data_IF_184245598820
#
_entry.id   IF_184245598820
#
_cell.length_a   1.000
_cell.length_b   1.000
_cell.length_c   1.000
_cell.angle_alpha   90.00
_cell.angle_beta   90.00
_cell.angle_gamma   90.00
#
_symmetry.space_group_name_H-M   'P 1'
#
loop_
_entity.id
_entity.type
_entity.pdbx_description
1 polymer ?
#
# COMPACT_ATOMS: atom_id res chain seq x y z
N UNK A 1 13.39 -27.63 10.41
CA UNK A 1 13.60 -27.41 9.08
C UNK A 1 12.33 -26.22 8.90
N UNK A 2 11.37 -26.04 9.19
CA UNK A 2 10.11 -24.55 8.97
C UNK A 2 11.36 -23.59 9.71
N UNK A 3 11.72 -23.47 10.35
CA UNK A 3 12.68 -22.15 10.65
C UNK A 3 13.75 -21.59 9.68
N UNK A 4 14.14 -22.48 9.30
CA UNK A 4 15.31 -22.54 8.32
C UNK A 4 14.52 -21.90 7.02
N UNK A 5 13.05 -22.49 6.61
CA UNK A 5 12.38 -21.69 5.42
C UNK A 5 11.53 -20.38 5.79
N UNK A 6 11.31 -20.11 6.81
CA UNK A 6 10.99 -18.69 7.68
C UNK A 6 12.16 -17.90 7.29
N UNK A 7 12.92 -18.11 8.15
CA UNK A 7 14.92 -17.28 8.11
C UNK A 7 14.57 -17.06 6.25
N UNK A 8 15.16 -18.21 5.47
CA UNK A 8 15.05 -17.91 4.32
C UNK A 8 13.84 -16.81 3.62
N UNK A 9 12.74 -16.84 3.88
CA UNK A 9 11.46 -16.10 3.43
C UNK A 9 11.94 -14.49 3.78
N UNK A 10 12.43 -14.69 4.92
CA UNK A 10 12.09 -13.00 6.19
C UNK A 10 13.67 -12.87 4.94
N UNK A 11 14.74 -13.18 4.86
CA UNK A 11 15.67 -12.71 4.15
C UNK A 11 15.87 -12.26 2.56
N UNK A 12 14.86 -13.26 2.01
CA UNK A 12 14.66 -12.67 1.09
C UNK A 12 13.63 -11.59 0.55
N UNK A 13 12.62 -11.74 1.33
CA UNK A 13 11.67 -10.56 1.36
C UNK A 13 11.75 -9.09 2.30
N UNK A 14 12.94 -9.15 2.91
CA UNK A 14 13.56 -8.20 3.88
C UNK A 14 13.06 -6.58 3.58
N UNK A 15 13.01 -6.05 2.31
CA UNK A 15 12.93 -4.52 2.19
C UNK A 15 11.45 -4.46 1.77
N UNK A 16 10.47 -5.48 1.38
CA UNK A 16 8.94 -5.33 1.18
C UNK A 16 8.73 -5.72 2.71
N UNK A 17 8.74 -6.31 3.84
CA UNK A 17 9.14 -6.25 5.12
C UNK A 17 9.09 -5.15 6.04
N UNK A 18 10.18 -4.02 5.08
CA UNK A 18 10.40 -2.93 5.05
C UNK A 18 9.19 -1.94 4.98
N UNK A 19 7.42 -1.74 5.40
CA UNK A 19 6.94 -1.26 4.42
C UNK A 19 6.60 -0.18 5.77
N UNK A 20 6.80 0.19 6.72
CA UNK A 20 6.90 1.13 7.88
C UNK A 20 8.39 2.32 7.08
N UNK A 21 9.08 2.32 6.06
CA UNK A 21 10.13 2.93 5.48
C UNK A 21 8.82 3.71 4.66
N UNK A 22 7.84 3.13 4.01
CA UNK A 22 7.35 3.70 2.72
C UNK A 22 5.95 4.01 2.96
N UNK A 23 5.49 4.05 4.41
CA UNK A 23 4.25 4.66 5.54
C UNK A 23 4.46 6.44 5.58
N UNK A 24 5.04 6.79 5.83
CA UNK A 24 4.68 8.19 5.48
C UNK A 24 4.90 8.51 4.40
N UNK A 25 5.13 8.25 3.50
CA UNK A 25 4.83 8.70 1.93
C UNK A 25 3.35 8.08 1.73
N UNK A 26 3.13 6.64 1.88
CA UNK A 26 2.04 6.36 1.53
C UNK A 26 0.86 7.36 2.27
N UNK A 27 1.07 7.68 4.08
CA UNK A 27 -0.01 8.47 4.21
C UNK A 27 -0.31 9.41 3.70
N UNK A 28 0.69 10.37 3.24
CA UNK A 28 0.86 11.89 2.98
C UNK A 28 -0.23 11.52 1.94
N UNK A 29 0.33 10.96 0.68
CA UNK A 29 -0.03 10.72 -0.27
C UNK A 29 -1.83 10.28 -0.26
N UNK A 30 -2.03 9.54 0.32
CA UNK A 30 -3.58 9.13 0.66
C UNK A 30 -4.10 10.17 1.10
N UNK A 31 -3.63 11.32 2.00
CA UNK A 31 -4.44 12.30 2.35
C UNK A 31 -4.98 13.55 1.25
N UNK A 32 -3.70 13.32 0.50
CA UNK A 32 -3.32 14.40 -0.79
C UNK A 32 -4.60 13.91 -1.90
N UNK A 33 -5.13 12.13 -1.84
CA UNK A 33 -5.79 11.99 -2.84
C UNK A 33 -7.31 11.98 -2.41
N UNK A 34 -7.17 11.96 -1.07
CA UNK A 34 -8.85 12.02 -0.74
C UNK A 34 -9.53 13.35 -0.16
N UNK A 35 -8.33 14.32 -0.03
CA UNK A 35 -9.08 15.29 0.38
C UNK A 35 -8.95 16.47 -0.65
N UNK A 36 -9.67 16.97 -1.02
CA UNK A 36 -10.03 18.09 -2.52
C UNK A 36 -9.86 19.26 -1.43
N UNK A 37 -9.28 19.56 -2.14
CA UNK A 37 -8.42 21.78 -1.65
C UNK A 37 -9.71 22.36 -2.33
N UNK A 38 -10.66 21.66 -3.64
CA UNK A 38 -11.56 22.68 -4.35
C UNK A 38 -13.17 22.33 -3.27
N UNK A 39 -13.44 21.98 -2.48
CA UNK A 39 -14.28 21.90 -1.39
C UNK A 39 -13.73 23.07 -0.56
N UNK A 40 -14.86 23.98 -0.56
CA UNK A 40 -15.03 24.99 -0.15
C UNK A 40 -14.95 25.46 1.48
N UNK A 41 -14.93 23.99 2.11
CA UNK A 41 -14.85 24.15 3.75
C UNK A 41 -13.28 24.27 4.37
N UNK A 42 -11.98 23.72 3.31
CA UNK A 42 -11.13 23.73 3.92
C UNK A 42 -9.65 24.99 3.07
N UNK A 43 -9.67 25.76 3.65
CA UNK A 43 -9.26 26.57 3.34
C UNK A 43 -8.86 27.52 2.32
N UNK A 44 -7.47 28.66 2.31
CA UNK A 44 -7.08 29.19 1.02
C UNK A 44 -6.22 27.68 0.21
N UNK A 45 -6.39 27.64 -0.99
CA UNK A 45 -5.79 26.42 -1.59
C UNK A 45 -3.54 26.89 -1.67
N UNK A 46 -3.87 27.79 -1.54
CA UNK A 46 -2.17 28.32 -0.97
C UNK A 46 -1.52 27.78 0.30
N UNK A 47 -2.95 27.80 1.16
CA UNK A 47 -2.36 27.39 2.80
C UNK A 47 -2.15 25.55 2.35
N UNK A 48 -3.48 25.24 1.57
CA UNK A 48 -3.59 23.35 1.23
C UNK A 48 -2.59 23.02 0.82
N UNK A 49 -1.67 23.65 -0.52
CA UNK A 49 -0.34 23.17 -1.23
C UNK A 49 0.59 23.93 -0.04
N UNK A 50 0.97 24.34 0.84
CA UNK A 50 1.72 24.56 1.57
C UNK A 50 2.47 23.31 2.88
N UNK A 51 1.02 23.06 3.34
CA UNK A 51 1.29 22.13 4.25
C UNK A 51 1.00 20.37 3.45
N UNK A 52 0.48 20.44 2.10
CA UNK A 52 1.30 19.39 1.37
C UNK A 52 2.53 18.97 1.05
N UNK A 53 3.33 20.16 0.65
CA UNK A 53 4.77 20.17 0.25
C UNK A 53 5.39 19.83 1.86
N UNK A 54 4.94 20.49 2.37
CA UNK A 54 5.82 20.15 3.41
C UNK A 54 5.22 18.91 4.50
N UNK A 55 4.07 18.41 4.10
CA UNK A 55 4.29 17.17 4.54
C UNK A 55 4.85 15.60 3.68
N UNK A 56 4.93 16.19 2.53
CA UNK A 56 5.71 15.67 1.68
C UNK A 56 7.10 15.38 1.59
N UNK A 57 8.17 16.86 1.96
CA UNK A 57 9.29 16.86 1.96
C UNK A 57 9.31 16.14 3.42
N UNK A 58 8.51 15.93 4.98
CA UNK A 58 8.93 15.13 6.17
C UNK A 58 8.71 13.99 5.81
N UNK A 59 8.05 13.14 4.97
CA UNK A 59 7.58 12.14 4.21
C UNK A 59 9.13 11.90 3.91
N UNK A 60 9.47 12.51 2.94
CA UNK A 60 10.74 12.12 1.97
C UNK A 60 12.08 11.97 3.08
N UNK A 61 12.29 13.41 3.56
CA UNK A 61 13.34 12.62 5.29
C UNK A 61 12.92 11.68 5.63
N UNK A 62 11.73 11.12 6.06
CA UNK A 62 11.83 10.27 7.42
C UNK A 62 12.13 8.55 6.59
N UNK A 63 12.16 8.73 5.13
CA UNK A 63 12.59 7.16 4.56
C UNK A 63 14.17 7.47 4.91
N UNK A 64 14.95 8.10 4.95
CA UNK A 64 16.46 7.84 4.97
C UNK A 64 17.04 7.41 6.54
N UNK A 65 16.03 7.90 7.53
CA UNK A 65 16.07 7.76 8.91
C UNK A 65 15.26 6.12 9.39
N UNK A 66 14.20 5.99 8.84
CA UNK A 66 13.56 4.68 8.94
C UNK A 66 14.42 3.65 8.11
N UNK A 67 15.29 4.01 6.98
CA UNK A 67 15.96 2.77 6.60
C UNK A 67 17.29 2.85 7.04
N UNK A 68 17.73 3.82 7.82
CA UNK A 68 19.00 3.95 8.81
C UNK A 68 18.63 2.63 9.95
N UNK A 69 17.56 3.27 10.63
CA UNK A 69 17.11 2.40 11.98
C UNK A 69 16.73 1.20 11.72
N UNK A 70 16.10 0.44 10.44
CA UNK A 70 16.19 -0.79 10.32
C UNK A 70 17.31 -1.65 9.82
N UNK A 71 18.33 -0.97 9.06
CA UNK A 71 19.71 -0.72 8.92
C UNK A 71 20.79 -1.60 9.98
N UNK A 72 20.28 -0.54 11.20
CA UNK A 72 20.99 -0.88 12.44
C UNK A 72 20.54 -1.71 13.04
N UNK A 73 19.49 -1.93 13.49
CA UNK A 73 18.60 -3.09 14.20
C UNK A 73 18.39 -4.42 13.76
N UNK A 74 18.41 -4.24 12.47
CA UNK A 74 17.99 -6.14 11.79
C UNK A 74 19.21 -6.37 10.46
N UNK A 75 20.45 -5.32 10.64
CA UNK A 75 21.48 -5.63 9.81
C UNK A 75 20.70 -5.68 8.17
N UNK A 76 21.99 -5.46 7.16
CA UNK A 76 22.48 -4.82 5.99
C UNK A 76 21.89 -6.68 4.87
N UNK A 77 20.89 -6.90 4.64
CA UNK A 77 20.40 -7.91 3.91
C UNK A 77 20.64 -7.45 2.68
N UNK A 78 21.52 -7.84 1.36
CA UNK A 78 21.98 -7.71 0.14
C UNK A 78 20.06 -7.97 -0.42
N UNK A 79 19.35 -7.26 -1.47
CA UNK A 79 18.84 -7.10 -2.40
C UNK A 79 18.88 -8.29 -3.90
N UNK A 80 17.96 -9.10 -3.71
CA UNK A 80 18.04 -9.39 -5.38
C UNK A 80 17.28 -8.41 -5.86
N UNK A 81 18.62 -7.57 -7.17
CA UNK A 81 18.08 -6.61 -7.33
C UNK A 81 16.35 -7.20 -8.77
N UNK A 82 16.59 -8.44 -9.18
CA UNK A 82 15.30 -8.71 -9.97
C UNK A 82 14.22 -8.82 -9.54
N UNK A 83 13.86 -8.64 -8.01
CA UNK A 83 12.56 -8.84 -7.37
C UNK A 83 11.74 -7.80 -7.81
N UNK A 84 12.46 -6.50 -7.30
CA UNK A 84 11.90 -5.58 -7.60
C UNK A 84 11.25 -4.99 -9.22
N UNK A 85 11.80 -5.38 -10.09
CA UNK A 85 11.79 -5.19 -11.53
C UNK A 85 10.11 -5.43 -11.95
N UNK A 86 10.02 -7.25 -11.21
CA UNK A 86 8.80 -8.09 -11.45
C UNK A 86 7.46 -6.96 -10.57
N UNK A 87 7.75 -6.32 -9.77
CA UNK A 87 6.92 -5.69 -8.58
C UNK A 87 6.58 -4.23 -8.84
N UNK A 88 7.28 -3.50 -10.10
CA UNK A 88 7.00 -2.41 -10.62
C UNK A 88 6.37 -2.70 -12.02
N UNK A 89 6.32 -3.96 -13.03
CA UNK A 89 5.76 -4.09 -14.08
C UNK A 89 4.56 -4.48 -13.18
N UNK A 90 4.37 -5.52 -12.37
CA UNK A 90 3.16 -5.98 -12.02
C UNK A 90 1.82 -4.66 -11.40
N UNK A 91 2.69 -3.61 -10.66
CA UNK A 91 1.89 -2.15 -10.35
C UNK A 91 1.56 -1.70 -11.33
N UNK A 92 2.36 -1.15 -12.50
CA UNK A 92 2.51 -0.91 -13.78
C UNK A 92 1.65 -1.03 -14.03
N UNK A 93 1.36 -2.35 -14.41
CA UNK A 93 -0.17 -3.30 -14.95
C UNK A 93 -1.31 -3.12 -14.58
N UNK A 94 -1.18 -3.09 -13.19
CA UNK A 94 -2.52 -2.92 -12.54
C UNK A 94 -3.18 -1.74 -13.20
N UNK A 95 -2.41 -0.50 -12.78
CA UNK A 95 -2.26 1.05 -12.86
C UNK A 95 -3.17 1.33 -13.96
N UNK A 96 -2.03 0.43 -15.13
CA UNK A 96 -2.55 0.85 -16.71
C UNK A 96 -4.42 -0.04 -16.77
N UNK A 97 -4.39 -1.03 -16.05
CA UNK A 97 -6.12 -1.61 -16.23
C UNK A 97 -7.06 -1.03 -15.66
N UNK A 98 -6.63 -0.17 -14.70
CA UNK A 98 -7.53 0.93 -13.87
C UNK A 98 -7.81 2.41 -14.64
N UNK A 99 -6.66 2.72 -15.50
CA UNK A 99 -6.42 3.93 -16.53
C UNK A 99 -7.47 3.70 -17.48
N UNK A 100 -7.33 2.35 -17.80
CA UNK A 100 -8.48 1.75 -19.32
C UNK A 100 -9.61 1.66 -19.10
N UNK A 101 -9.80 0.70 -17.78
CA UNK A 101 -11.31 0.51 -17.20
C UNK A 101 -12.16 1.95 -16.91
N UNK A 102 -11.20 3.12 -16.32
CA UNK A 102 -12.25 4.02 -15.78
C UNK A 102 -12.47 4.93 -17.01
N UNK A 103 -11.88 4.55 -18.25
CA UNK A 103 -12.02 5.68 -19.63
C UNK A 103 -13.12 4.74 -20.21
N UNK A 104 -13.67 3.60 -19.78
CA UNK A 104 -14.51 2.85 -20.80
C UNK A 104 -15.70 2.53 -19.92
N UNK A 105 -15.31 2.53 -18.85
CA UNK A 105 -16.76 2.52 -17.95
C UNK A 105 -17.98 3.38 -17.40
N UNK A 106 -18.82 3.39 -18.24
CA UNK A 106 -20.11 4.08 -17.67
C UNK A 106 -20.30 4.09 -16.74
N UNK A 107 -21.77 5.49 -16.09
CA UNK A 107 -21.40 5.48 -14.25
C UNK A 107 -22.45 4.36 -13.95
N UNK A 108 -21.75 3.11 -13.57
CA UNK A 108 -22.40 2.23 -12.77
C UNK A 108 -22.52 2.41 -11.40
N UNK A 109 -23.83 1.20 -10.83
CA UNK A 109 -23.49 1.51 -9.55
C UNK A 109 -22.99 0.50 -8.96
N UNK A 110 -21.68 0.05 -9.79
CA UNK A 110 -20.91 -1.01 -8.86
C UNK A 110 -19.55 -0.30 -9.62
N UNK A 111 -17.99 -0.37 -8.90
CA UNK A 111 -16.85 0.11 -9.78
C UNK A 111 -16.32 -1.35 -9.47
N UNK A 112 -15.84 -1.13 -10.69
CA UNK A 112 -15.09 -2.46 -11.78
C UNK A 112 -13.60 -2.05 -11.68
N UNK A 113 -13.65 -0.90 -11.52
CA UNK A 113 -12.03 -0.34 -10.95
C UNK A 113 -11.46 -0.77 -9.56
N UNK A 114 -12.64 -0.87 -8.58
CA UNK A 114 -12.07 -1.30 -7.44
C UNK A 114 -11.94 -2.79 -7.38
N UNK A 115 -13.01 -3.45 -8.20
CA UNK A 115 -12.66 -4.68 -8.16
C UNK A 115 -11.49 -5.25 -8.85
N UNK A 116 -11.31 -4.58 -10.17
CA UNK A 116 -9.73 -5.39 -10.80
C UNK A 116 -8.70 -4.63 -9.74
N UNK A 117 -8.87 -3.76 -8.90
CA UNK A 117 -7.43 -3.59 -7.91
C UNK A 117 -7.81 -4.64 -7.02
N UNK A 118 -8.91 -4.93 -6.55
CA UNK A 118 -8.99 -5.80 -5.50
C UNK A 118 -8.38 -7.41 -6.17
N UNK A 119 -8.88 -8.07 -7.32
CA UNK A 119 -8.06 -9.24 -7.76
C UNK A 119 -6.73 -8.89 -8.12
N UNK A 120 -5.99 -7.86 -8.47
CA UNK A 120 -5.16 -8.29 -8.52
C UNK A 120 -4.26 -8.00 -7.19
N UNK A 121 -4.85 -7.38 -6.07
CA UNK A 121 -3.85 -7.43 -4.51
C UNK A 121 -4.12 -8.85 -4.07
N UNK A 122 -5.26 -9.90 -4.51
CA UNK A 122 -5.35 -11.43 -4.27
C UNK A 122 -4.59 -12.05 -4.79
N UNK A 123 -4.01 -12.22 -6.15
CA UNK A 123 -2.85 -12.73 -7.19
C UNK A 123 -1.87 -11.85 -6.24
N UNK A 124 -1.84 -10.73 -6.34
CA UNK A 124 -0.09 -10.89 -5.66
C UNK A 124 -0.31 -11.84 -4.12
N UNK A 125 -1.28 -11.77 -3.58
CA UNK A 125 -1.35 -12.10 -1.90
C UNK A 125 -1.09 -13.30 -2.05
N UNK A 126 -1.57 -14.41 -3.13
CA UNK A 126 -1.24 -15.67 -3.33
C UNK A 126 -0.52 -16.10 -4.07
N UNK A 127 0.81 -15.09 -4.48
CA UNK A 127 2.13 -15.10 -4.72
C UNK A 127 2.98 -15.35 -3.69
N UNK A 128 2.49 -14.25 -2.47
CA UNK A 128 3.85 -13.78 -1.73
C UNK A 128 2.76 -14.52 -0.63
N UNK A 129 2.69 -15.99 -0.26
CA UNK A 129 1.72 -16.80 0.38
C UNK A 129 2.39 -17.40 1.94
N UNK A 130 2.87 -16.41 2.71
CA UNK A 130 3.45 -15.96 4.02
C UNK A 130 2.78 -14.52 4.75
N UNK A 131 2.11 -13.76 3.55
CA UNK A 131 1.90 -12.41 3.67
C UNK A 131 0.21 -12.85 2.95
N UNK A 132 -0.04 -13.96 2.40
CA UNK A 132 -1.64 -14.12 2.47
C UNK A 132 -2.60 -13.47 2.97
N UNK A 133 -2.45 -13.56 3.99
CA UNK A 133 -3.79 -13.11 5.29
C UNK A 133 -4.34 -11.73 4.89
N UNK A 134 -3.27 -11.01 5.19
CA UNK A 134 -3.50 -9.23 5.00
C UNK A 134 -4.07 -9.43 3.74
N UNK A 135 -2.81 -9.52 2.47
CA UNK A 135 -3.12 -9.21 1.21
C UNK A 135 -5.15 -9.78 1.28
N UNK A 136 -5.12 -10.88 1.08
CA UNK A 136 -7.00 -11.56 0.64
C UNK A 136 -7.62 -10.54 1.82
N UNK A 137 -7.31 -10.43 3.18
CA UNK A 137 -8.30 -9.50 3.33
C UNK A 137 -8.50 -7.87 2.86
N UNK A 138 -7.70 -7.06 2.43
CA UNK A 138 -7.66 -6.19 1.58
C UNK A 138 -8.06 -6.39 0.40
N UNK A 139 -7.63 -7.27 -0.32
CA UNK A 139 -8.41 -7.61 -1.86
C UNK A 139 -9.94 -8.38 -1.70
N UNK A 140 -10.43 -8.90 -0.82
CA UNK A 140 -11.80 -9.39 -0.96
C UNK A 140 -12.46 -8.27 -0.50
N UNK A 141 -12.27 -6.85 0.90
CA UNK A 141 -12.63 -6.11 0.91
C UNK A 141 -12.58 -4.64 -0.02
N UNK A 142 -11.81 -4.80 -0.83
CA UNK A 142 -11.73 -4.03 -2.38
C UNK A 142 -13.04 -4.31 -3.12
N UNK A 143 -12.85 -6.19 -3.27
CA UNK A 143 -14.02 -6.35 -4.06
C UNK A 143 -15.17 -6.21 -3.59
N UNK A 144 -15.15 -6.53 -2.16
CA UNK A 144 -17.17 -6.26 -1.75
C UNK A 144 -17.07 -4.96 -2.18
N UNK A 145 -16.34 -3.74 -0.87
CA UNK A 145 -17.18 -2.45 -1.66
C UNK A 145 -17.01 -2.22 -2.70
N UNK A 146 -16.20 -2.56 -3.72
CA UNK A 146 -16.84 -2.61 -5.47
C UNK A 146 -17.82 -3.03 -5.85
N UNK A 147 -18.33 -4.10 -5.45
CA UNK A 147 -19.51 -4.41 -6.03
C UNK A 147 -20.91 -4.32 -5.26
N UNK A 148 -20.57 -3.81 -3.83
CA UNK A 148 -21.75 -3.08 -2.98
C UNK A 148 -22.41 -2.27 -4.07
N UNK A 149 -23.58 -1.97 -4.33
CA UNK A 149 -24.46 -0.82 -5.53
C UNK A 149 -24.75 0.66 -4.34
N UNK A 150 -23.78 1.26 -4.85
CA UNK A 150 -23.86 2.79 -4.18
C UNK A 150 -25.61 3.65 -4.94
N UNK A 151 -26.23 3.76 -3.41
CA UNK A 151 -27.46 4.87 -3.95
C UNK A 151 -26.90 6.12 -4.24
N UNK A 152 -26.21 6.72 -5.34
CA UNK A 152 -26.16 7.87 -5.78
C UNK A 152 -25.58 8.07 -7.48
N UNK A 153 -25.52 9.03 -7.36
CA UNK A 153 -25.17 9.37 -8.85
C UNK A 153 -23.16 8.45 -9.12
N UNK A 154 -23.29 7.59 -8.76
CA UNK A 154 -21.93 6.68 -9.65
C UNK A 154 -21.50 6.56 -8.19
N UNK A 155 -20.67 5.55 -8.38
CA UNK A 155 -19.59 4.49 -7.33
C UNK A 155 -18.44 5.46 -6.72
N UNK A 156 -18.47 5.66 -5.25
CA UNK A 156 -17.38 6.77 -4.76
C UNK A 156 -16.05 6.39 -5.41
N UNK A 157 -16.00 4.80 -5.57
CA UNK A 157 -14.67 4.23 -5.94
C UNK A 157 -14.02 4.39 -7.20
N UNK A 158 -14.94 4.73 -7.99
CA UNK A 158 -14.97 5.23 -9.55
C UNK A 158 -14.33 6.30 -9.93
N UNK A 159 -14.52 6.94 -8.99
CA UNK A 159 -13.60 8.32 -8.73
C UNK A 159 -11.99 7.71 -8.24
N UNK A 160 -11.21 8.02 -9.07
CA UNK A 160 -9.94 7.60 -9.49
C UNK A 160 -9.11 8.07 -7.87
N UNK A 161 -9.08 9.53 -7.74
CA UNK A 161 -8.78 10.14 -6.75
C UNK A 161 -9.14 9.22 -4.82
N UNK A 162 -10.33 9.05 -4.88
CA UNK A 162 -10.77 8.31 -3.72
C UNK A 162 -10.28 7.02 -3.98
N UNK A 163 -10.31 6.30 -5.08
CA UNK A 163 -9.91 5.05 -4.82
C UNK A 163 -8.08 5.01 -4.75
N UNK A 164 -7.44 5.52 -5.41
CA UNK A 164 -5.98 5.85 -4.97
C UNK A 164 -5.70 6.24 -3.80
N UNK A 165 -6.84 6.98 -2.51
CA UNK A 165 -6.54 7.43 -1.44
C UNK A 165 -6.84 6.07 -0.27
N UNK A 166 -7.99 5.42 -0.82
CA UNK A 166 -8.29 4.02 -0.36
C UNK A 166 -7.00 2.75 -1.05
N UNK A 167 -6.28 2.33 -1.80
CA UNK A 167 -5.15 2.31 -1.96
C UNK A 167 -3.91 2.44 -1.27
N UNK A 168 -3.92 3.98 -1.01
CA UNK A 168 -2.57 4.28 0.29
C UNK A 168 -3.25 3.78 1.52
N UNK A 169 -4.24 3.56 1.56
CA UNK A 169 -4.86 3.23 3.59
C UNK A 169 -3.81 1.45 3.28
N UNK A 170 -4.89 1.37 2.47
CA UNK A 170 -4.68 -0.31 2.26
C UNK A 170 -3.10 -0.79 2.57
N UNK A 171 -2.28 -0.10 1.63
CA UNK A 171 -0.87 -0.24 1.47
C UNK A 171 -0.15 -0.11 2.77
N UNK A 172 -0.65 1.51 3.43
CA UNK A 172 -0.48 1.76 5.24
C UNK A 172 -0.44 0.21 6.15
N UNK A 173 -1.86 -0.04 5.96
CA UNK A 173 -2.19 -1.26 7.09
C UNK A 173 -0.79 -2.93 6.05
N UNK A 174 -1.14 -2.60 5.56
CA UNK A 174 -0.11 -3.90 4.70
C UNK A 174 1.07 -3.45 5.47
N UNK A 175 1.40 -2.19 5.37
CA UNK A 175 3.11 -1.84 5.40
C UNK A 175 3.09 -2.56 6.76
N UNK A 176 2.09 -1.63 8.06
CA UNK A 176 1.81 -2.04 9.83
C UNK A 176 2.54 -3.48 9.60
N UNK A 177 1.10 -4.15 9.25
CA UNK A 177 1.43 -5.54 9.38
C UNK A 177 2.51 -6.27 8.90
N UNK A 178 3.47 -5.87 7.99
CA UNK A 178 4.40 -6.62 7.62
C UNK A 178 5.84 -6.49 8.40
N UNK A 179 5.49 -5.52 9.21
CA UNK A 179 6.60 -5.18 10.34
C UNK A 179 6.60 -5.62 11.60
N UNK A 180 5.25 -6.14 12.07
CA UNK A 180 4.82 -7.01 13.04
C UNK A 180 5.26 -8.20 12.95
N UNK A 181 5.04 -8.74 11.34
CA UNK A 181 5.69 -10.22 11.32
C UNK A 181 6.90 -10.39 11.47
N UNK A 182 7.64 -9.32 10.82
CA UNK A 182 9.36 -9.18 11.06
C UNK A 182 9.61 -8.72 12.40
N UNK A 183 8.95 -8.13 13.27
CA UNK A 183 9.28 -8.39 14.59
C UNK A 183 8.59 -9.53 15.21
N UNK A 184 7.53 -10.36 15.20
CA UNK A 184 7.46 -11.54 15.41
C UNK A 184 8.70 -12.56 15.22
N UNK A 185 9.00 -12.37 14.08
CA UNK A 185 10.14 -13.12 13.61
C UNK A 185 11.10 -13.31 13.44
N UNK A 186 12.00 -12.06 13.52
CA UNK A 186 12.98 -11.82 14.67
C UNK A 186 13.38 -11.17 15.62
N UNK A 187 12.32 -10.81 16.65
CA UNK A 187 12.86 -10.45 17.62
C UNK A 187 12.20 -11.37 18.55
N UNK A 188 11.99 -13.01 18.25
CA UNK A 188 11.43 -13.85 19.11
C UNK A 188 12.97 -14.88 19.76
N UNK A 189 13.84 -14.33 19.02
CA UNK A 189 15.01 -14.59 19.50
C UNK A 189 15.88 -13.74 20.40
N UNK A 190 15.44 -12.52 21.15
CA UNK A 190 15.75 -12.18 22.26
C UNK A 190 16.18 -13.30 23.18
N UNK A 191 16.99 -13.83 23.82
CA UNK A 191 17.47 -14.77 25.04
C UNK A 191 16.67 -13.79 26.04
N UNK A 192 16.25 -14.46 26.84
CA UNK A 192 15.04 -13.16 27.94
C UNK A 192 15.61 -12.56 28.36
N UNK A 193 15.53 -11.45 28.79
CA UNK A 193 15.78 -10.78 30.30
C UNK A 193 14.48 -11.48 31.14
#
# INVERSE_FOLDING_TARGET
MRDLERVRFVTSHYEMLQGLVVLPLLTVLGVLFIVDPRSGSQGDAVIWWGTATVGLVAAFAAIPVLSRYYRRRYGAVRVQREQGRSALVATGVVFAAVAVLHKVTPAWPFSPEAVAVGVGVLVAGWRLRPLAPPFVLTGVALIVAGVLPFQGVGHPLSDLSILLGVCCGAAVLLGVWSHLLLRRVLGGNEPGE
#
